data_IF_970711646501
#
_entry.id   IF_970711646501
#
_cell.length_a   1.000
_cell.length_b   1.000
_cell.length_c   1.000
_cell.angle_alpha   90.00
_cell.angle_beta   90.00
_cell.angle_gamma   90.00
#
_symmetry.space_group_name_H-M   'P 1'
#
loop_
_entity.id
_entity.type
_entity.pdbx_description
1 polymer ?
#
# COMPACT_ATOMS: atom_id res chain seq x y z
N UNK A 1 -2.44 7.97 -2.98
CA UNK A 1 -0.94 7.48 -2.41
C UNK A 1 -0.82 5.79 -2.51
N UNK A 2 -0.01 5.37 -3.19
CA UNK A 2 -0.16 3.92 -2.69
C UNK A 2 -0.06 3.02 -1.35
N UNK A 3 -0.94 2.11 -1.27
CA UNK A 3 -0.52 1.34 0.14
C UNK A 3 -0.19 0.34 -0.09
N UNK A 4 0.14 -0.60 0.54
CA UNK A 4 0.41 -2.30 0.52
C UNK A 4 -0.12 -2.74 -0.54
N UNK A 5 -1.32 -3.47 -0.86
CA UNK A 5 -2.82 -3.44 -1.51
C UNK A 5 -1.44 -3.56 -3.02
N UNK A 6 -1.26 -1.79 -3.50
CA UNK A 6 -0.85 -1.54 -4.77
C UNK A 6 0.65 -2.02 -4.60
N UNK A 7 1.52 -2.03 -3.98
CA UNK A 7 3.06 -2.55 -4.16
C UNK A 7 2.37 -4.28 -4.55
N UNK A 8 1.88 -4.83 -3.50
CA UNK A 8 1.46 -6.42 -3.68
C UNK A 8 1.16 -7.03 -5.08
N UNK A 9 0.09 -5.65 -5.77
CA UNK A 9 -0.11 -5.91 -7.01
C UNK A 9 0.68 -5.24 -7.93
N UNK A 10 1.74 -4.60 -7.24
CA UNK A 10 2.24 -4.18 -9.06
C UNK A 10 3.76 -5.47 -9.18
N UNK A 11 3.86 -6.24 -8.00
CA UNK A 11 4.74 -6.98 -7.55
C UNK A 11 4.26 -8.50 -8.54
N UNK A 12 2.62 -8.29 -8.16
CA UNK A 12 2.84 -9.78 -9.49
C UNK A 12 2.37 -9.31 -10.72
N UNK A 13 2.00 -7.92 -11.50
CA UNK A 13 2.02 -7.36 -12.23
C UNK A 13 3.46 -7.50 -13.09
N UNK A 14 4.83 -7.28 -12.33
CA UNK A 14 5.93 -7.03 -12.62
C UNK A 14 6.27 -8.99 -13.05
N UNK A 15 6.07 -9.41 -11.87
CA UNK A 15 6.47 -11.28 -12.11
C UNK A 15 5.44 -11.65 -13.13
N UNK A 16 4.37 -11.66 -13.87
CA UNK A 16 3.49 -11.50 -14.81
C UNK A 16 4.41 -11.12 -16.40
N UNK A 17 4.68 -9.78 -16.15
CA UNK A 17 4.93 -9.41 -17.47
C UNK A 17 6.43 -9.49 -17.76
N UNK A 18 7.19 -9.70 -16.80
CA UNK A 18 8.80 -10.27 -16.81
C UNK A 18 9.56 -10.58 -16.54
N UNK A 19 8.86 -11.97 -15.25
CA UNK A 19 9.47 -13.10 -14.85
C UNK A 19 10.02 -14.20 -15.98
N UNK A 20 11.60 -14.46 -15.65
CA UNK A 20 12.46 -15.01 -16.73
C UNK A 20 12.66 -15.03 -18.20
N UNK A 21 12.11 -13.74 -18.00
CA UNK A 21 12.71 -13.24 -19.74
C UNK A 21 13.32 -12.16 -19.44
N UNK A 22 14.95 -12.30 -20.08
CA UNK A 22 16.00 -11.07 -20.32
C UNK A 22 14.72 -9.51 -20.96
N UNK A 23 15.06 -9.03 -19.87
CA UNK A 23 14.48 -7.17 -20.05
C UNK A 23 15.76 -6.32 -20.77
N UNK A 24 15.39 -5.24 -21.59
CA UNK A 24 16.02 -4.31 -21.89
C UNK A 24 15.37 -3.28 -20.70
N UNK A 25 16.69 -2.75 -19.79
CA UNK A 25 16.75 -2.08 -18.44
C UNK A 25 17.07 -0.87 -18.84
N UNK A 26 16.44 0.14 -18.87
CA UNK A 26 17.08 1.64 -19.07
C UNK A 26 16.44 3.09 -18.51
N UNK A 27 17.40 3.88 -18.01
CA UNK A 27 17.32 5.06 -17.38
C UNK A 27 16.89 6.08 -17.95
N UNK A 28 15.55 6.60 -18.67
CA UNK A 28 15.93 8.01 -19.44
C UNK A 28 16.11 9.56 -18.89
N UNK A 29 15.79 9.35 -17.25
CA UNK A 29 16.29 10.83 -16.96
C UNK A 29 17.40 10.52 -16.27
N UNK A 30 18.13 9.46 -16.64
CA UNK A 30 19.64 9.48 -15.79
C UNK A 30 19.88 9.24 -14.29
N UNK A 31 18.98 8.85 -13.70
CA UNK A 31 19.39 9.08 -12.57
C UNK A 31 19.89 7.62 -12.12
N UNK A 32 19.30 6.44 -12.42
CA UNK A 32 19.57 4.81 -12.34
C UNK A 32 20.09 4.22 -13.29
N UNK A 33 21.35 5.45 -14.76
CA UNK A 33 21.95 5.06 -15.47
C UNK A 33 23.05 3.49 -15.18
N UNK A 34 24.06 4.01 -14.14
CA UNK A 34 24.76 2.54 -13.98
C UNK A 34 24.31 1.59 -13.59
N UNK A 35 23.00 1.51 -12.51
CA UNK A 35 22.58 0.19 -12.32
C UNK A 35 21.63 -0.29 -13.62
N UNK A 36 20.88 0.70 -14.30
CA UNK A 36 20.02 0.33 -15.61
C UNK A 36 21.49 -0.71 -16.55
N UNK A 37 22.80 0.02 -16.56
CA UNK A 37 23.18 -0.90 -17.67
C UNK A 37 24.08 -1.35 -16.87
N UNK A 38 23.92 -2.23 -15.60
CA UNK A 38 24.35 -3.57 -14.94
C UNK A 38 23.14 -4.42 -15.29
N UNK A 39 21.89 -4.33 -15.66
CA UNK A 39 20.76 -4.60 -15.26
C UNK A 39 20.28 -5.18 -16.65
N UNK A 40 20.83 -4.63 -17.76
CA UNK A 40 20.33 -4.66 -19.03
C UNK A 40 20.69 -6.08 -19.89
N UNK A 41 19.58 -6.57 -20.20
CA UNK A 41 19.66 -7.65 -20.45
C UNK A 41 19.41 -9.28 -19.63
N UNK A 42 19.40 -8.68 -18.39
CA UNK A 42 19.66 -10.12 -17.13
C UNK A 42 18.07 -10.08 -17.05
N UNK A 43 17.33 -11.38 -17.12
CA UNK A 43 16.05 -11.69 -16.39
C UNK A 43 15.87 -11.14 -15.30
N UNK A 44 14.33 -11.18 -14.90
CA UNK A 44 13.94 -10.69 -13.73
C UNK A 44 13.74 -12.02 -13.37
N UNK A 45 14.20 -12.35 -12.06
CA UNK A 45 13.96 -14.05 -11.36
C UNK A 45 12.78 -13.50 -10.49
N UNK A 46 12.38 -12.40 -9.70
CA UNK A 46 11.52 -12.89 -8.68
C UNK A 46 11.22 -11.07 -8.92
N UNK A 47 9.96 -10.70 -8.06
CA UNK A 47 9.30 -9.63 -7.80
C UNK A 47 8.42 -9.75 -6.26
N UNK A 48 8.55 -9.20 -5.45
CA UNK A 48 8.17 -9.51 -4.05
C UNK A 48 7.91 -7.91 -3.41
N UNK A 49 7.05 -8.09 -2.60
CA UNK A 49 6.75 -6.76 -1.72
C UNK A 49 6.86 -7.38 -0.15
N UNK A 50 6.78 -6.04 0.66
CA UNK A 50 6.74 -5.85 2.18
C UNK A 50 6.28 -4.37 2.08
N UNK A 51 5.06 -3.92 2.89
CA UNK A 51 4.70 -2.58 2.96
C UNK A 51 4.18 -1.87 1.52
N UNK A 52 4.97 -1.05 1.99
CA UNK A 52 4.95 0.17 0.44
C UNK A 52 6.53 -0.14 -0.24
N UNK A 53 7.05 -1.10 0.13
CA UNK A 53 8.45 -1.25 -0.25
C UNK A 53 8.40 -2.72 -1.51
N UNK A 54 8.77 -1.92 -2.75
CA UNK A 54 8.46 -3.32 -4.08
C UNK A 54 9.95 -3.74 -4.29
N UNK A 55 10.27 -4.56 -4.13
CA UNK A 55 11.43 -5.73 -4.86
C UNK A 55 11.43 -6.41 -6.34
N UNK A 56 12.35 -5.63 -7.13
CA UNK A 56 13.01 -6.41 -8.25
C UNK A 56 14.05 -7.38 -8.39
N UNK A 57 14.24 -8.84 -8.29
CA UNK A 57 15.43 -9.57 -8.39
C UNK A 57 15.47 -9.98 -9.44
N UNK A 58 16.85 -9.58 -10.37
CA UNK A 58 17.73 -9.75 -11.47
C UNK A 58 18.78 -10.86 -11.48
N UNK A 59 19.88 -11.03 -10.33
CA UNK A 59 20.87 -11.62 -10.45
C UNK A 59 21.07 -11.82 -9.22
N UNK A 60 21.75 -13.07 -9.04
CA UNK A 60 22.31 -13.46 -7.27
C UNK A 60 22.13 -12.08 -6.63
N UNK A 61 22.09 -12.23 -5.44
CA UNK A 61 21.54 -11.29 -4.59
C UNK A 61 21.59 -9.39 -5.05
N UNK A 62 21.16 -9.30 -6.04
CA UNK A 62 20.41 -7.86 -6.61
C UNK A 62 19.35 -7.79 -6.61
N UNK A 63 18.94 -6.43 -6.71
CA UNK A 63 17.36 -5.87 -6.26
C UNK A 63 17.52 -4.56 -6.65
N UNK A 64 16.46 -4.63 -7.47
CA UNK A 64 15.89 -2.87 -7.60
C UNK A 64 14.65 -2.92 -6.48
N UNK A 65 15.45 -1.78 -5.15
CA UNK A 65 14.05 -1.64 -4.45
C UNK A 65 13.78 0.14 -4.88
N UNK A 66 11.88 -0.35 -5.02
CA UNK A 66 11.39 0.85 -5.17
C UNK A 66 10.52 1.26 -4.31
N UNK A 67 10.18 2.68 -3.83
CA UNK A 67 9.45 3.01 -2.96
C UNK A 67 8.57 4.50 -3.66
N UNK A 68 7.36 3.95 -3.97
CA UNK A 68 6.90 5.37 -4.50
C UNK A 68 6.30 6.01 -4.15
N UNK A 69 6.48 6.60 -2.41
CA UNK A 69 5.91 7.58 -1.89
C UNK A 69 4.76 8.55 -2.23
N UNK A 70 4.30 9.76 -2.35
CA UNK A 70 3.13 10.21 -2.99
C UNK A 70 3.08 10.02 -4.10
N UNK A 71 4.37 10.56 -4.83
CA UNK A 71 3.50 11.10 -6.25
C UNK A 71 4.35 9.70 -7.60
N UNK A 72 5.04 8.44 -6.91
CA UNK A 72 5.47 7.70 -7.61
C UNK A 72 4.42 6.72 -8.39
N UNK A 73 4.70 6.68 -9.55
CA UNK A 73 3.49 5.77 -10.55
C UNK A 73 4.09 4.78 -11.50
N UNK A 74 3.93 3.77 -12.13
CA UNK A 74 3.86 2.71 -12.63
C UNK A 74 3.17 2.60 -13.47
N UNK A 75 3.38 2.50 -14.83
CA UNK A 75 2.79 2.05 -16.28
C UNK A 75 3.23 1.12 -16.82
N UNK A 76 2.32 0.14 -17.17
CA UNK A 76 2.62 -0.94 -18.16
C UNK A 76 1.54 -0.43 -19.24
N UNK A 77 2.12 -1.26 -20.14
CA UNK A 77 1.95 -1.35 -21.68
C UNK A 77 2.53 -2.39 -22.62
N UNK A 78 1.43 -2.80 -23.77
CA UNK A 78 2.14 -3.72 -24.76
C UNK A 78 3.45 -3.21 -25.40
N UNK A 79 4.02 -4.07 -26.11
CA UNK A 79 5.15 -3.80 -26.57
C UNK A 79 4.72 -3.75 -28.30
N UNK A 80 5.53 -2.84 -29.01
CA UNK A 80 6.86 -2.16 -28.86
C UNK A 80 6.44 -0.91 -28.10
N UNK A 81 7.62 -0.48 -27.14
CA UNK A 81 7.48 0.93 -26.00
C UNK A 81 7.24 2.00 -26.49
N UNK A 82 6.85 2.56 -26.57
CA UNK A 82 7.11 4.28 -26.74
C UNK A 82 7.90 5.03 -26.53
N UNK A 83 8.55 5.83 -27.11
CA UNK A 83 9.39 6.47 -27.01
C UNK A 83 9.65 7.28 -25.11
N UNK A 84 10.56 6.89 -24.23
CA UNK A 84 9.99 7.40 -23.11
C UNK A 84 10.52 9.06 -23.01
N UNK A 85 9.56 9.53 -21.72
CA UNK A 85 9.94 10.71 -21.74
C UNK A 85 11.09 11.10 -20.66
N UNK A 86 11.64 12.40 -20.41
CA UNK A 86 12.81 12.46 -19.56
C UNK A 86 12.25 12.54 -17.99
N UNK A 87 10.70 12.15 -17.51
CA UNK A 87 10.34 11.82 -16.29
C UNK A 87 10.87 10.53 -16.16
N UNK A 88 10.74 9.67 -16.77
CA UNK A 88 11.08 8.41 -16.88
C UNK A 88 12.90 7.72 -16.24
N UNK A 89 12.38 7.05 -14.91
CA UNK A 89 13.49 7.13 -13.72
C UNK A 89 13.79 5.90 -14.26
N UNK A 90 13.13 4.85 -14.29
CA UNK A 90 13.42 3.13 -14.91
C UNK A 90 12.74 2.63 -15.61
N UNK A 91 12.92 2.51 -16.93
CA UNK A 91 11.82 1.32 -17.91
C UNK A 91 12.50 0.28 -18.05
N UNK A 92 11.90 -0.77 -17.35
CA UNK A 92 11.95 -2.44 -18.17
C UNK A 92 11.29 -2.81 -19.72
N UNK A 93 11.62 -3.57 -20.46
CA UNK A 93 11.19 -3.81 -21.70
C UNK A 93 11.47 -4.73 -21.86
N UNK A 94 10.21 -5.74 -22.92
CA UNK A 94 10.42 -7.16 -23.37
C UNK A 94 10.05 -6.85 -24.62
N UNK A 95 9.91 -8.10 -25.33
CA UNK A 95 8.72 -8.43 -26.22
C UNK A 95 7.58 -8.29 -26.63
N UNK A 96 7.13 -8.45 -25.42
CA UNK A 96 5.26 -8.23 -25.32
C UNK A 96 4.94 -7.15 -24.60
N UNK A 97 5.71 -6.28 -23.66
CA UNK A 97 5.21 -5.52 -22.68
C UNK A 97 6.88 -4.19 -22.22
N UNK A 98 6.40 -3.55 -21.36
CA UNK A 98 7.27 -2.61 -21.46
C UNK A 98 6.47 -2.04 -19.82
N UNK A 99 7.40 -0.75 -18.85
CA UNK A 99 6.63 -0.50 -17.66
C UNK A 99 7.55 0.58 -17.51
N UNK A 100 7.31 1.51 -17.22
CA UNK A 100 7.96 2.78 -16.89
C UNK A 100 7.60 3.18 -15.32
N UNK A 101 8.25 3.71 -14.37
CA UNK A 101 8.68 3.85 -13.20
C UNK A 101 8.62 5.80 -13.43
N UNK A 102 7.91 6.54 -12.79
CA UNK A 102 8.22 8.01 -13.00
C UNK A 102 7.64 8.65 -11.47
N UNK A 103 8.54 9.22 -11.29
CA UNK A 103 8.40 9.98 -9.92
C UNK A 103 8.68 9.11 -8.25
N UNK A 104 9.47 8.22 -8.60
CA UNK A 104 9.12 6.95 -6.84
C UNK A 104 10.33 8.29 -5.89
N UNK A 105 10.45 7.89 -4.43
CA UNK A 105 10.67 8.54 -3.64
C UNK A 105 12.47 7.73 -3.53
N UNK A 106 11.79 6.39 -3.94
CA UNK A 106 12.98 4.96 -3.75
C UNK A 106 12.83 4.62 -5.05
N UNK A 107 14.51 4.99 -6.22
CA UNK A 107 14.76 3.76 -7.06
C UNK A 107 16.30 3.41 -6.79
N UNK A 108 16.71 2.67 -6.31
CA UNK A 108 18.00 1.84 -6.03
C UNK A 108 18.40 0.63 -6.61
N UNK A 109 19.23 0.03 -6.65
CA UNK A 109 20.13 -1.62 -6.64
C UNK A 109 20.92 -1.54 -5.41
N UNK A 110 20.09 -2.56 -4.57
CA UNK A 110 20.53 -3.28 -3.38
C UNK A 110 20.85 -4.33 -3.18
N UNK A 111 21.80 -4.73 -2.17
CA UNK A 111 22.07 -5.93 -1.95
C UNK A 111 21.54 -6.72 -1.07
N UNK A 112 21.14 -8.24 -1.14
CA UNK A 112 20.39 -8.97 -0.31
C UNK A 112 20.46 -8.56 1.26
N UNK A 113 21.77 -7.91 2.09
CA UNK A 113 21.67 -7.63 3.06
C UNK A 113 21.02 -5.91 3.27
N UNK A 114 20.99 -5.30 2.56
CA UNK A 114 20.52 -4.36 2.18
C UNK A 114 18.68 -4.46 2.48
N UNK A 115 18.37 -5.32 1.43
CA UNK A 115 17.21 -5.61 1.22
C UNK A 115 17.09 -6.30 2.82
N UNK A 116 17.38 -7.26 3.41
CA UNK A 116 17.05 -8.00 4.66
C UNK A 116 16.88 -6.68 5.70
N UNK A 117 18.18 -5.65 5.89
CA UNK A 117 17.84 -4.53 6.58
C UNK A 117 16.57 -3.88 6.49
N UNK A 118 15.67 -3.79 5.28
CA UNK A 118 14.98 -3.46 5.13
C UNK A 118 13.33 -4.20 5.66
N UNK A 119 13.38 -5.35 5.57
CA UNK A 119 12.50 -5.91 6.24
C UNK A 119 12.85 -6.22 7.46
N UNK A 120 13.62 -6.10 8.22
CA UNK A 120 13.92 -6.16 9.74
C UNK A 120 13.63 -5.32 10.49
N UNK A 121 13.37 -4.00 9.55
CA UNK A 121 12.85 -2.64 10.43
C UNK A 121 11.75 -2.36 9.83
N UNK A 122 10.73 -2.99 9.27
CA UNK A 122 8.99 -3.66 9.07
C UNK A 122 8.62 -4.49 10.33
N UNK A 123 7.11 -3.78 10.64
CA UNK A 123 6.25 -4.74 10.97
C UNK A 123 5.84 -5.55 10.18
N UNK A 124 4.62 -6.62 11.00
CA UNK A 124 4.13 -7.45 9.85
C UNK A 124 3.15 -6.77 8.99
N UNK A 125 2.95 -7.22 7.90
CA UNK A 125 2.32 -6.90 6.66
C UNK A 125 1.18 -7.81 6.85
N UNK A 126 0.19 -7.94 6.53
CA UNK A 126 -1.34 -8.78 6.41
C UNK A 126 -1.41 -9.24 4.93
N UNK A 127 -0.72 -8.40 3.70
CA UNK A 127 -0.46 -9.72 2.71
C UNK A 127 0.46 -10.68 2.52
N UNK A 128 1.18 -10.69 3.70
CA UNK A 128 2.16 -11.26 3.76
C UNK A 128 2.05 -13.05 4.37
N UNK A 129 2.44 -14.30 3.94
CA UNK A 129 1.78 -15.43 4.44
C UNK A 129 2.49 -15.54 5.72
N UNK A 130 3.88 -15.02 5.73
CA UNK A 130 4.33 -15.05 7.12
C UNK A 130 4.23 -14.08 8.02
N UNK A 131 3.43 -13.71 7.93
CA UNK A 131 3.21 -12.53 8.88
C UNK A 131 2.65 -13.16 10.29
N UNK A 132 3.24 -12.09 11.65
CA UNK A 132 2.66 -12.89 12.63
C UNK A 132 2.04 -11.48 13.36
N UNK A 133 0.75 -11.56 13.25
CA UNK A 133 -0.13 -10.22 14.28
C UNK A 133 0.57 -10.24 15.42
N UNK A 134 0.92 -10.96 16.33
CA UNK A 134 1.40 -11.14 17.38
C UNK A 134 2.59 -10.08 17.60
N UNK A 135 3.38 -9.96 16.63
CA UNK A 135 4.48 -9.19 16.88
C UNK A 135 3.77 -7.52 16.75
N UNK A 136 3.08 -7.03 15.77
CA UNK A 136 2.20 -5.52 15.73
C UNK A 136 1.57 -5.44 17.37
N UNK A 137 0.76 -6.14 17.78
CA UNK A 137 0.03 -6.29 18.91
C UNK A 137 0.61 -5.78 20.13
N UNK A 138 1.96 -6.58 20.13
CA UNK A 138 3.21 -6.40 21.55
C UNK A 138 3.39 -5.14 21.37
N UNK A 139 3.76 -4.32 20.20
CA UNK A 139 3.95 -3.08 20.40
C UNK A 139 2.66 -2.01 20.63
N UNK A 140 1.61 -2.51 20.06
CA UNK A 140 0.15 -2.04 20.22
C UNK A 140 -0.07 -1.46 21.67
N UNK A 141 -0.04 -2.98 22.55
CA UNK A 141 -0.60 -2.95 23.87
C UNK A 141 0.18 -2.38 24.59
N UNK A 142 1.72 -1.85 24.46
CA UNK A 142 2.06 -1.13 25.17
C UNK A 142 2.40 0.50 25.24
N UNK A 143 2.08 0.51 23.80
CA UNK A 143 1.73 2.28 23.90
C UNK A 143 0.50 3.06 24.37
N UNK A 144 0.75 4.16 24.86
CA UNK A 144 -0.24 5.32 25.15
C UNK A 144 -0.31 6.11 24.00
N UNK A 145 0.40 6.15 22.63
CA UNK A 145 -0.19 6.55 21.46
C UNK A 145 -1.44 5.66 20.71
N UNK A 146 -1.94 6.75 20.47
CA UNK A 146 -3.34 6.20 19.45
C UNK A 146 -3.10 5.27 18.81
N UNK A 147 -4.46 4.57 18.53
CA UNK A 147 -4.41 3.41 17.91
C UNK A 147 -4.11 3.75 15.76
N UNK A 148 -4.72 4.89 15.90
CA UNK A 148 -4.97 5.53 14.58
C UNK A 148 -3.02 5.93 14.02
N UNK A 149 -2.35 6.50 14.87
CA UNK A 149 -0.95 6.85 15.06
C UNK A 149 -0.31 5.56 14.52
N UNK A 150 -0.27 4.29 15.53
CA UNK A 150 -0.11 2.85 15.60
C UNK A 150 -0.07 2.48 14.05
N UNK A 151 -1.27 2.57 13.56
CA UNK A 151 -2.12 1.74 12.24
C UNK A 151 -1.19 2.59 11.34
N UNK A 152 -0.58 3.62 11.07
CA UNK A 152 0.19 4.67 10.44
C UNK A 152 2.36 3.96 10.48
N UNK A 153 2.30 3.75 11.36
CA UNK A 153 3.78 3.26 11.95
C UNK A 153 3.82 2.03 10.87
N UNK A 154 4.62 2.21 10.22
CA UNK A 154 5.63 0.78 9.35
C UNK A 154 6.20 0.29 9.87
N UNK A 155 6.70 0.45 11.09
CA UNK A 155 7.05 -0.48 11.60
C UNK A 155 6.56 -1.36 13.06
N UNK A 156 5.03 -0.58 13.20
CA UNK A 156 4.27 -1.52 13.95
C UNK A 156 3.43 -1.97 12.64
N UNK A 157 2.68 -1.96 11.50
CA UNK A 157 2.34 -2.50 11.05
C UNK A 157 2.34 -2.45 9.18
N UNK A 158 3.31 -3.17 8.24
CA UNK A 158 3.38 -2.54 7.23
C UNK A 158 2.46 -2.47 6.35
N UNK A 159 2.64 -2.02 5.56
CA UNK A 159 1.58 -1.28 4.08
C UNK A 159 0.03 -0.86 4.86
N UNK A 160 -0.17 -0.93 5.88
CA UNK A 160 -1.63 0.38 6.01
C UNK A 160 -1.19 1.73 5.69
N UNK A 161 -1.67 2.40 5.27
CA UNK A 161 -1.76 3.60 5.15
C UNK A 161 -3.48 4.56 5.54
N UNK A 162 -3.07 5.66 5.08
CA UNK A 162 -4.18 6.57 5.58
C UNK A 162 -5.61 6.31 5.04
N UNK A 163 -6.05 5.28 4.05
CA UNK A 163 -7.37 4.73 3.86
C UNK A 163 -8.04 3.92 4.85
N UNK A 164 -6.86 2.31 4.37
CA UNK A 164 -7.28 1.10 5.60
C UNK A 164 -6.97 1.76 6.78
N UNK A 165 -6.23 2.78 7.56
CA UNK A 165 -6.69 3.23 8.83
C UNK A 165 -7.60 3.47 8.28
N UNK A 166 -8.17 4.60 8.31
CA UNK A 166 -9.51 5.61 8.86
C UNK A 166 -10.65 4.28 8.39
N UNK A 167 -10.67 3.44 7.76
CA UNK A 167 -11.88 2.62 7.07
C UNK A 167 -11.57 1.59 7.88
N UNK A 168 -10.74 0.77 8.63
CA UNK A 168 -10.74 -0.45 9.25
C UNK A 168 -11.28 0.54 10.82
N UNK A 169 -10.65 1.59 11.37
CA UNK A 169 -11.25 1.79 12.64
C UNK A 169 -12.53 2.30 12.40
N UNK A 170 -13.08 2.88 11.58
CA UNK A 170 -14.96 2.92 11.44
C UNK A 170 -15.11 1.60 11.67
N UNK A 171 -14.62 0.53 10.56
CA UNK A 171 -15.75 -1.15 10.46
C UNK A 171 -15.62 -1.66 11.84
N UNK A 172 -14.87 -1.46 12.46
CA UNK A 172 -14.90 -1.60 14.07
C UNK A 172 -15.21 -0.63 15.20
N UNK A 173 -15.76 0.07 14.33
CA UNK A 173 -16.47 1.34 15.64
C UNK A 173 -15.44 1.71 16.76
N UNK A 174 -14.42 1.68 16.41
CA UNK A 174 -13.10 1.70 17.38
C UNK A 174 -12.64 3.45 16.99
N UNK A 175 -12.79 4.25 18.27
CA UNK A 175 -12.38 5.59 18.41
C UNK A 175 -10.94 5.51 18.19
N UNK A 176 -10.35 6.46 17.12
CA UNK A 176 -9.19 6.53 16.37
C UNK A 176 -8.10 7.37 17.35
N UNK A 177 -8.50 8.06 18.42
CA UNK A 177 -7.71 8.74 19.52
C UNK A 177 -7.80 7.29 21.09
N UNK A 178 -7.90 6.55 20.93
CA UNK A 178 -7.97 5.14 21.58
C UNK A 178 -6.79 5.10 21.63
N UNK A 179 -6.03 4.79 23.04
CA UNK A 179 -4.65 4.08 23.55
C UNK A 179 -4.19 2.65 23.13
N UNK A 180 -3.43 2.76 22.59
CA UNK A 180 -2.61 1.31 22.05
C UNK A 180 -3.22 0.56 23.18
N UNK A 181 -2.56 0.61 24.39
CA UNK A 181 -2.62 -0.22 25.61
C UNK A 181 -4.17 -0.45 25.72
N UNK A 182 -4.74 0.26 25.52
CA UNK A 182 -6.51 0.05 25.71
C UNK A 182 -7.35 -0.68 24.74
N UNK A 183 -6.42 -1.28 23.46
CA UNK A 183 -6.65 -2.13 22.77
C UNK A 183 -6.81 -3.79 23.28
N UNK A 184 -8.08 -4.54 23.14
CA UNK A 184 -7.66 -5.74 23.29
C UNK A 184 -6.98 -6.70 22.40
N UNK A 185 -7.04 -7.98 22.96
CA UNK A 185 -6.53 -8.85 21.59
C UNK A 185 -7.49 -9.25 20.73
N UNK A 186 -8.96 -8.89 21.27
CA UNK A 186 -10.00 -10.03 20.24
C UNK A 186 -10.44 -8.40 19.32
N UNK A 187 -9.99 -7.28 19.82
CA UNK A 187 -10.11 -6.53 18.75
C UNK A 187 -9.46 -5.96 17.98
N UNK A 188 -8.24 -6.11 18.45
CA UNK A 188 -6.90 -6.19 17.26
C UNK A 188 -6.56 -7.77 16.37
N UNK A 189 -7.42 -8.82 16.98
CA UNK A 189 -7.73 -9.91 15.90
C UNK A 189 -7.99 -9.55 14.88
N UNK A 190 -9.18 -8.83 15.35
CA UNK A 190 -11.05 -8.57 14.21
C UNK A 190 -10.47 -7.23 13.49
N UNK A 191 -9.49 -6.14 13.53
CA UNK A 191 -8.88 -5.28 13.08
C UNK A 191 -7.64 -6.12 12.14
N UNK A 192 -6.77 -7.39 12.86
CA UNK A 192 -6.10 -7.68 11.56
C UNK A 192 -7.20 -8.49 10.75
N UNK A 193 -7.85 -9.32 11.21
CA UNK A 193 -8.60 -9.72 10.36
C UNK A 193 -9.17 -9.52 8.62
N UNK A 194 -9.59 -8.33 9.01
CA UNK A 194 -10.27 -7.57 8.43
C UNK A 194 -8.89 -6.67 7.41
N UNK A 195 -7.80 -6.15 7.76
CA UNK A 195 -7.07 -5.87 6.95
C UNK A 195 -6.88 -7.17 5.96
N UNK A 196 -6.79 -7.97 6.26
CA UNK A 196 -5.91 -8.97 5.53
C UNK A 196 -7.21 -8.99 4.41
N UNK A 197 -8.54 -9.32 4.68
CA UNK A 197 -9.39 -9.21 3.52
C UNK A 197 -9.54 -7.99 3.15
N UNK A 198 -9.75 -6.51 3.51
CA UNK A 198 -9.43 -6.05 2.55
C UNK A 198 -8.59 -5.50 1.70
N UNK A 199 -7.37 -5.54 1.70
CA UNK A 199 -5.96 -5.29 1.60
C UNK A 199 -6.10 -6.28 0.29
N UNK A 200 -6.48 -7.81 0.35
CA UNK A 200 -6.45 -8.82 -0.66
C UNK A 200 -7.17 -8.44 -1.79
N UNK A 201 -8.47 -7.74 -1.60
CA UNK A 201 -9.42 -7.59 -2.35
C UNK A 201 -8.93 -5.97 -3.27
N UNK A 202 -7.93 -5.37 -2.57
CA UNK A 202 -7.27 -3.66 -2.75
C UNK A 202 -6.54 -4.58 -4.02
N UNK A 203 -5.49 -5.57 -3.46
CA UNK A 203 -4.78 -6.47 -4.61
C UNK A 203 -5.11 -7.10 -5.67
N UNK A 204 -6.62 -7.73 -5.56
CA UNK A 204 -7.38 -8.04 -6.68
C UNK A 204 -7.89 -6.80 -7.73
N UNK A 205 -8.65 -6.20 -6.72
CA UNK A 205 -9.16 -4.90 -7.99
C UNK A 205 -8.53 -3.51 -8.25
N UNK A 206 -7.26 -3.49 -7.99
CA UNK A 206 -6.56 -2.44 -7.94
C UNK A 206 -7.08 -1.14 -7.65
N UNK A 207 -7.82 -1.35 -6.48
CA UNK A 207 -8.75 -0.35 -5.53
C UNK A 207 -9.09 -0.56 -4.27
N UNK A 208 -9.06 0.77 -3.95
CA UNK A 208 -10.04 0.08 -1.97
C UNK A 208 -11.01 0.33 -2.01
N UNK A 209 -11.93 -1.08 -1.97
CA UNK A 209 -12.97 -1.05 -1.58
C UNK A 209 -13.26 -1.29 -0.31
N UNK A 210 -13.70 -0.50 1.00
CA UNK A 210 -13.99 -0.90 2.00
C UNK A 210 -15.60 -0.90 3.06
N UNK A 211 -16.38 -0.68 2.00
CA UNK A 211 -18.04 -0.42 2.72
C UNK A 211 -18.48 -1.96 2.10
N UNK A 212 -18.91 -2.66 3.28
CA UNK A 212 -19.68 -3.71 3.23
C UNK A 212 -20.62 -4.18 2.48
N UNK A 213 -20.73 -5.27 1.67
CA UNK A 213 -22.30 -5.24 1.03
C UNK A 213 -23.20 -4.65 1.35
N UNK A 214 -23.77 -4.89 2.56
CA UNK A 214 -25.12 -4.63 3.12
C UNK A 214 -25.27 -2.70 3.19
N UNK A 215 -24.24 -1.80 2.96
CA UNK A 215 -23.85 -0.77 2.78
C UNK A 215 -23.28 -0.19 1.43
N UNK A 216 -23.00 -0.99 0.58
CA UNK A 216 -22.68 -0.34 -0.79
C UNK A 216 -23.77 0.45 -1.40
N UNK A 217 -23.67 1.47 -2.02
CA UNK A 217 -24.40 2.46 -2.94
C UNK A 217 -25.60 1.55 -3.89
N UNK A 218 -25.46 0.72 -3.90
CA UNK A 218 -26.97 -0.08 -4.60
C UNK A 218 -28.12 -0.36 -3.50
N UNK A 219 -27.43 -1.13 -2.11
CA UNK A 219 -27.91 -1.83 -1.37
C UNK A 219 -28.88 -0.73 -0.32
N UNK A 220 -28.45 0.80 -0.62
CA UNK A 220 -28.34 1.71 0.30
C UNK A 220 -29.43 2.59 -0.60
N UNK A 221 -29.27 2.63 -1.69
CA UNK A 221 -30.03 3.19 -2.79
C UNK A 221 -29.45 4.63 -2.83
N UNK A 222 -28.28 4.99 -2.55
CA UNK A 222 -27.50 6.58 -3.08
C UNK A 222 -26.40 5.85 -3.87
N UNK A 223 -26.13 6.89 -4.38
CA UNK A 223 -24.94 7.23 -5.35
C UNK A 223 -23.76 6.82 -5.14
N UNK A 224 -23.12 5.85 -6.16
CA UNK A 224 -21.56 5.79 -5.57
C UNK A 224 -20.27 7.42 -5.41
N UNK A 225 -19.85 6.75 -5.04
CA UNK A 225 -18.52 7.81 -4.58
C UNK A 225 -17.93 8.03 -5.45
N UNK A 226 -17.85 9.86 -5.89
CA UNK A 226 -16.97 10.00 -7.38
C UNK A 226 -15.43 11.15 -6.43
N UNK A 227 -14.27 10.09 -6.61
CA UNK A 227 -13.10 10.32 -6.32
C UNK A 227 -12.39 10.18 -7.47
N UNK A 228 -11.69 10.78 -7.27
CA UNK A 228 -9.80 10.77 -8.08
C UNK A 228 -9.26 9.48 -7.72
N UNK A 229 -9.40 9.27 -6.47
CA UNK A 229 -8.63 7.89 -6.21
C UNK A 229 -9.54 6.11 -6.22
N UNK A 230 -10.49 7.00 -6.74
CA UNK A 230 -11.82 5.49 -7.08
C UNK A 230 -12.28 5.31 -5.28
N UNK A 231 -13.15 4.19 -5.80
CA UNK A 231 -13.35 3.38 -4.35
C UNK A 231 -14.73 3.67 -3.50
N UNK A 232 -15.08 2.71 -3.06
CA UNK A 232 -15.88 3.06 -2.25
C UNK A 232 -15.64 2.93 -0.77
N UNK A 233 -16.13 3.91 0.42
CA UNK A 233 -15.25 4.10 1.78
C UNK A 233 -15.87 4.78 2.49
N UNK A 234 -16.29 4.49 3.60
CA UNK A 234 -16.91 5.15 4.68
C UNK A 234 -16.77 6.60 5.78
N UNK A 235 -15.23 6.93 5.56
CA UNK A 235 -15.02 7.99 6.44
C UNK A 235 -14.08 8.79 5.54
N UNK A 236 -12.89 7.91 4.64
CA UNK A 236 -11.72 8.94 3.82
C UNK A 236 -12.07 9.56 3.45
N UNK A 237 -11.57 10.85 3.53
CA UNK A 237 -12.27 12.17 2.27
C UNK A 237 -13.62 12.27 1.93
N UNK A 238 -14.46 11.92 3.37
CA UNK A 238 -15.44 12.50 3.63
C UNK A 238 -16.03 13.36 4.15
N UNK A 239 -15.02 14.09 4.99
CA UNK A 239 -14.98 15.64 5.63
C UNK A 239 -16.12 16.23 5.28
N UNK A 240 -16.94 16.52 6.54
CA UNK A 240 -18.31 17.49 6.59
C UNK A 240 -19.34 16.33 5.82
N UNK A 241 -19.23 15.48 5.96
CA UNK A 241 -20.62 14.59 5.07
C UNK A 241 -21.07 13.50 6.13
N UNK A 242 -22.56 13.56 5.58
CA UNK A 242 -23.14 12.81 6.73
C UNK A 242 -22.63 11.32 6.45
N UNK A 243 -22.43 10.77 7.82
CA UNK A 243 -22.06 9.44 7.98
C UNK A 243 -23.24 8.25 7.21
N UNK A 244 -22.63 7.32 5.75
CA UNK A 244 -23.95 6.37 5.94
C UNK A 244 -24.29 5.44 6.59
N UNK A 245 -23.65 5.42 8.05
CA UNK A 245 -24.60 4.82 9.45
C UNK A 245 -25.39 5.37 9.94
N UNK A 246 -24.73 6.32 10.56
CA UNK A 246 -25.65 6.92 11.72
C UNK A 246 -26.14 8.44 11.41
N UNK A 247 -26.13 8.75 9.81
CA UNK A 247 -26.33 10.21 9.21
C UNK A 247 -25.21 11.02 10.03
N UNK A 248 -24.55 11.27 11.18
CA UNK A 248 -23.81 12.41 11.87
C UNK A 248 -22.56 12.47 11.03
N UNK A 249 -21.92 13.97 11.14
CA UNK A 249 -21.08 14.59 10.25
C UNK A 249 -19.54 13.60 10.60
N UNK A 250 -19.01 13.42 9.52
CA UNK A 250 -17.92 12.57 9.49
C UNK A 250 -16.41 14.06 9.82
N UNK A 251 -15.68 13.53 10.56
CA UNK A 251 -14.78 14.89 11.30
C UNK A 251 -13.32 14.55 10.45
N UNK A 252 -12.65 15.69 10.62
CA UNK A 252 -11.36 15.66 10.34
C UNK A 252 -9.84 16.36 11.30
N UNK A 253 -9.12 15.89 11.70
CA UNK A 253 -7.78 16.54 12.40
C UNK A 253 -6.56 16.07 11.30
N UNK A 254 -5.82 16.69 12.17
CA UNK A 254 -4.43 16.41 11.72
C UNK A 254 -3.67 15.19 12.90
N UNK A 255 -3.28 14.26 12.67
CA UNK A 255 -2.95 13.27 13.51
C UNK A 255 -1.86 12.61 12.65
N UNK A 256 0.01 12.84 13.85
CA UNK A 256 0.87 12.10 12.81
C UNK A 256 1.16 12.60 11.23
N UNK A 257 1.49 14.00 11.30
CA UNK A 257 1.21 14.57 9.93
C UNK A 257 0.32 13.97 8.59
N UNK A 258 -0.83 13.34 8.75
CA UNK A 258 -1.89 12.67 8.06
C UNK A 258 -3.17 13.44 8.19
N UNK A 259 -4.00 13.77 7.44
CA UNK A 259 -5.57 13.82 7.90
C UNK A 259 -6.11 12.71 8.44
N UNK A 260 -6.75 12.83 9.89
CA UNK A 260 -7.65 11.53 10.16
C UNK A 260 -8.98 11.85 9.66
N UNK A 261 -9.12 10.83 9.30
CA UNK A 261 -11.31 10.37 8.88
C UNK A 261 -11.72 9.84 9.78
N UNK A 262 -13.10 10.49 10.69
CA UNK A 262 -13.54 9.64 11.62
C UNK A 262 -14.96 9.76 11.35
N UNK A 263 -15.92 9.63 12.01
CA UNK A 263 -17.07 9.52 12.85
C UNK A 263 -17.59 9.55 14.35
N UNK A 264 -17.96 10.54 14.88
CA UNK A 264 -17.62 10.50 15.99
C UNK A 264 -19.07 9.75 16.65
N UNK A 265 -20.25 9.45 15.76
CA UNK A 265 -21.39 9.10 16.40
C UNK A 265 -21.43 7.71 16.22
N UNK A 266 -20.56 6.73 15.48
CA UNK A 266 -19.95 5.50 15.14
C UNK A 266 -18.76 4.88 15.97
N UNK A 267 -17.90 6.15 16.19
CA UNK A 267 -16.92 5.93 17.03
C UNK A 267 -16.21 6.49 18.56
N UNK A 268 -17.15 5.82 19.27
CA UNK A 268 -17.82 6.10 20.21
C UNK A 268 -16.47 5.52 21.89
N UNK A 269 -16.20 4.26 21.09
CA UNK A 269 -15.58 3.39 21.74
C UNK A 269 -13.59 3.88 21.94
#
# INVERSE_FOLDING_TARGET
>A
MPEGHTIHRLAQDYGTAFAGAAAHVSSPQGKFTDAAALLDGTPLHTADAHGKHLFLGFRDADWIHIHLGLFGKVTFGPAPAPPPTDTVRLRLANSTSYVDLRGPTTCTLITDAEKQAIHDRLGPDPLRPDADPGAAYLRISRSRTTIAALLMDQKVIAGVGNVYRAEVLFRHRMDPYRAGRDVTPAQWDAIWADLVGLMREGVRNNRIDTVRPEHTPEAMGRPPRVDDHGGEVYVYRRANLPCHICGGEIRTADLAARNLFWCPGCQQG
#
